data_IF_036251707952
#
_entry.id   IF_036251707952
#
_cell.length_a   1.000
_cell.length_b   1.000
_cell.length_c   1.000
_cell.angle_alpha   90.00
_cell.angle_beta   90.00
_cell.angle_gamma   90.00
#
_symmetry.space_group_name_H-M   'P 1'
#
loop_
_entity.id
_entity.type
_entity.pdbx_description
1 polymer ?
#
# COMPACT_ATOMS: atom_id res chain seq x y z
N UNK A 1 -15.68 0.20 15.78
CA UNK A 1 -15.28 -0.61 14.64
C UNK A 1 -14.97 -2.53 14.74
N UNK A 2 -16.05 -3.02 15.17
CA UNK A 2 -16.00 -4.38 15.18
C UNK A 2 -14.55 -5.33 14.34
N UNK A 3 -13.93 -6.20 15.14
CA UNK A 3 -13.02 -7.22 14.57
C UNK A 3 -13.88 -7.69 13.17
N UNK A 4 -14.99 -7.83 13.26
CA UNK A 4 -15.93 -8.77 12.05
C UNK A 4 -16.12 -7.45 10.96
N UNK A 5 -15.90 -6.21 11.34
CA UNK A 5 -15.95 -5.33 10.22
C UNK A 5 -14.44 -4.61 9.63
N UNK A 6 -13.56 -5.19 10.50
CA UNK A 6 -12.19 -4.82 9.85
C UNK A 6 -11.92 -6.40 9.00
N UNK A 7 -12.45 -7.07 8.93
CA UNK A 7 -11.83 -8.67 8.59
C UNK A 7 -12.79 -8.60 7.18
N UNK A 8 -13.90 -8.06 7.55
CA UNK A 8 -14.92 -7.81 5.79
C UNK A 8 -14.31 -6.94 4.99
N UNK A 9 -13.58 -6.16 5.44
CA UNK A 9 -13.04 -4.96 4.62
C UNK A 9 -11.61 -5.23 4.30
N UNK A 10 -10.98 -6.38 4.98
CA UNK A 10 -9.79 -6.68 4.49
C UNK A 10 -10.08 -7.91 2.99
N UNK A 11 -11.17 -8.74 3.81
CA UNK A 11 -11.63 -9.61 2.34
C UNK A 11 -11.93 -9.15 1.32
N UNK A 12 -12.92 -7.89 1.63
CA UNK A 12 -13.32 -6.95 0.26
C UNK A 12 -12.18 -6.47 -0.40
N UNK A 13 -11.17 -5.71 0.23
CA UNK A 13 -10.05 -5.06 -0.47
C UNK A 13 -8.97 -6.24 -1.19
N UNK A 14 -9.02 -7.36 -0.40
CA UNK A 14 -8.03 -8.49 -1.57
C UNK A 14 -9.08 -9.16 -2.50
N UNK A 15 -10.51 -8.95 -2.53
CA UNK A 15 -11.06 -9.62 -3.80
C UNK A 15 -10.69 -8.18 -4.82
N UNK A 16 -10.96 -6.89 -4.57
CA UNK A 16 -10.84 -6.31 -5.49
C UNK A 16 -9.42 -6.17 -5.98
N UNK A 17 -8.05 -6.60 -5.73
CA UNK A 17 -7.02 -6.50 -5.76
C UNK A 17 -6.80 -7.79 -6.77
N UNK A 18 -7.35 -8.62 -6.61
CA UNK A 18 -7.54 -9.89 -7.59
C UNK A 18 -8.09 -9.31 -8.62
N UNK A 19 -7.02 -9.58 -9.87
CA UNK A 19 -7.75 -9.63 -11.08
C UNK A 19 -6.55 -8.40 -11.82
N UNK A 20 -6.03 -7.65 -10.69
CA UNK A 20 -4.50 -6.62 -11.13
C UNK A 20 -3.45 -7.95 -11.28
N UNK A 21 -2.94 -7.80 -12.69
CA UNK A 21 -2.20 -8.97 -12.90
C UNK A 21 -1.22 -8.84 -12.47
N UNK A 22 -0.29 -7.64 -11.66
CA UNK A 22 1.04 -7.11 -10.90
C UNK A 22 0.60 -7.28 -9.42
N UNK A 23 0.04 -7.11 -8.42
CA UNK A 23 -0.85 -7.73 -7.68
C UNK A 23 -0.70 -9.37 -7.85
N UNK A 24 -1.31 -10.08 -8.87
CA UNK A 24 -1.53 -11.11 -9.02
C UNK A 24 -0.16 -11.85 -8.99
N UNK A 25 0.84 -11.65 -9.86
CA UNK A 25 2.12 -12.30 -9.89
C UNK A 25 3.00 -11.66 -8.44
N UNK A 26 2.37 -10.52 -7.68
CA UNK A 26 3.45 -10.62 -6.35
C UNK A 26 2.85 -11.07 -5.37
N UNK A 27 1.14 -11.25 -5.53
CA UNK A 27 0.87 -12.76 -4.76
C UNK A 27 1.23 -14.16 -4.68
N UNK A 28 1.23 -14.63 -6.25
CA UNK A 28 1.79 -16.10 -6.36
C UNK A 28 3.38 -15.84 -6.16
N UNK A 29 4.40 -15.30 -6.09
CA UNK A 29 5.87 -15.07 -5.54
C UNK A 29 6.05 -15.04 -4.18
N UNK A 30 5.04 -14.35 -3.79
CA UNK A 30 5.05 -14.56 -1.87
C UNK A 30 4.57 -15.79 -1.54
N UNK A 31 3.84 -16.79 -2.40
CA UNK A 31 3.37 -17.94 -1.63
C UNK A 31 4.42 -18.80 -1.87
N UNK A 32 4.96 -18.95 -3.19
CA UNK A 32 5.83 -19.60 -4.06
C UNK A 32 7.07 -19.44 -3.05
N UNK A 33 7.66 -18.26 -2.34
CA UNK A 33 8.78 -17.88 -1.52
C UNK A 33 8.25 -18.18 -0.32
N UNK A 34 6.87 -18.64 0.31
CA UNK A 34 6.89 -18.84 1.28
C UNK A 34 7.12 -20.61 1.65
N UNK A 35 7.20 -21.41 0.46
CA UNK A 35 7.29 -22.48 0.99
C UNK A 35 8.80 -22.87 0.42
N UNK A 36 9.94 -21.63 -0.22
CA UNK A 36 11.04 -21.70 -0.10
C UNK A 36 11.88 -21.70 1.10
N UNK A 37 11.21 -20.35 1.65
CA UNK A 37 11.87 -19.73 2.73
C UNK A 37 11.50 -20.88 4.09
N UNK A 38 10.20 -22.14 4.10
CA UNK A 38 9.94 -23.07 4.84
C UNK A 38 10.87 -24.29 4.79
N UNK A 39 11.61 -24.09 3.52
CA UNK A 39 12.83 -25.08 3.64
C UNK A 39 13.92 -24.70 4.19
N UNK A 40 14.18 -23.93 3.67
CA UNK A 40 15.64 -23.14 4.48
C UNK A 40 15.02 -23.22 6.36
N UNK A 41 14.45 -22.84 6.87
CA UNK A 41 13.98 -23.02 8.16
C UNK A 41 14.16 -24.47 8.95
N UNK A 42 13.93 -25.40 7.90
CA UNK A 42 14.06 -26.83 8.19
C UNK A 42 15.55 -27.23 7.81
N UNK A 43 15.73 -26.74 6.97
CA UNK A 43 17.28 -27.16 7.03
C UNK A 43 18.02 -26.63 8.33
N UNK A 44 17.73 -25.53 8.57
CA UNK A 44 18.47 -24.74 9.95
C UNK A 44 18.04 -25.60 11.39
N UNK A 45 16.56 -26.01 11.16
CA UNK A 45 16.47 -27.14 12.45
C UNK A 45 17.03 -28.40 12.44
N UNK A 46 17.66 -28.93 11.26
CA UNK A 46 17.78 -30.45 10.62
C UNK A 46 19.53 -29.86 11.45
N UNK A 47 19.91 -29.06 10.78
CA UNK A 47 21.24 -28.58 10.78
C UNK A 47 22.02 -27.89 13.06
N UNK A 48 20.52 -27.37 12.99
CA UNK A 48 21.34 -26.77 14.50
C UNK A 48 20.79 -27.43 15.54
N UNK A 49 18.99 -27.90 15.39
CA UNK A 49 18.62 -28.23 16.20
C UNK A 49 19.40 -30.10 16.46
N UNK A 50 18.90 -30.70 15.34
CA UNK A 50 19.25 -31.92 15.17
C UNK A 50 20.99 -32.58 14.92
N UNK A 51 21.53 -31.23 15.09
CA UNK A 51 22.94 -31.64 14.89
C UNK A 51 23.45 -32.23 13.78
N UNK A 52 23.03 -32.25 12.85
CA UNK A 52 23.19 -33.02 11.26
C UNK A 52 24.27 -32.15 10.32
N UNK A 53 25.07 -32.87 9.53
CA UNK A 53 26.17 -32.56 9.02
C UNK A 53 25.13 -31.61 8.01
N UNK A 54 26.05 -30.14 7.39
CA UNK A 54 25.56 -29.08 6.46
C UNK A 54 25.15 -30.10 5.40
N UNK A 55 25.82 -31.38 4.47
CA UNK A 55 25.22 -31.99 3.95
C UNK A 55 24.13 -33.29 3.36
N UNK A 56 23.69 -33.29 4.76
CA UNK A 56 22.67 -33.73 5.18
C UNK A 56 21.73 -33.44 5.63
N UNK A 57 21.90 -32.32 5.62
CA UNK A 57 20.63 -31.00 5.90
C UNK A 57 19.36 -30.80 4.72
N UNK A 58 18.48 -31.82 4.17
CA UNK A 58 18.51 -31.43 3.30
C UNK A 58 16.99 -31.02 3.08
N UNK A 59 16.51 -30.58 4.15
CA UNK A 59 15.21 -29.80 4.62
C UNK A 59 13.64 -30.76 4.39
N UNK A 60 12.93 -30.18 3.96
CA UNK A 60 11.79 -30.77 3.41
C UNK A 60 11.79 -31.84 1.90
N UNK A 61 12.65 -30.58 0.90
CA UNK A 61 12.48 -31.57 -0.42
C UNK A 61 13.40 -32.52 -0.63
N UNK A 62 14.70 -33.13 0.72
CA UNK A 62 15.00 -33.98 0.85
C UNK A 62 16.38 -34.38 -0.82
N UNK A 63 15.49 -35.40 -1.69
CA UNK A 63 16.97 -35.44 -2.68
C UNK A 63 16.80 -34.32 -3.86
N UNK A 64 15.29 -33.80 -3.78
CA UNK A 64 15.03 -32.35 -4.55
C UNK A 64 16.08 -31.23 -4.41
N UNK A 65 16.35 -31.30 -3.41
CA UNK A 65 17.23 -29.67 -2.29
C UNK A 65 18.67 -29.95 -3.79
N UNK A 66 18.44 -29.66 -4.88
CA UNK A 66 19.53 -29.43 -5.52
C UNK A 66 19.76 -28.17 -6.13
N UNK A 67 20.94 -28.08 -6.84
CA UNK A 67 21.62 -26.62 -7.10
C UNK A 67 20.49 -26.14 -8.69
N UNK A 68 20.11 -27.07 -9.55
CA UNK A 68 19.17 -26.40 -10.29
C UNK A 68 17.92 -25.79 -10.03
N UNK A 69 17.79 -26.76 -8.67
CA UNK A 69 16.26 -26.23 -8.45
C UNK A 69 16.08 -25.15 -7.69
N UNK A 70 17.18 -24.59 -7.08
CA UNK A 70 17.53 -22.96 -6.07
C UNK A 70 17.86 -22.59 -7.62
N UNK A 71 18.55 -22.70 -8.13
CA UNK A 71 18.92 -21.39 -9.39
C UNK A 71 17.88 -21.66 -10.19
N UNK A 72 16.97 -22.19 -10.76
CA UNK A 72 15.25 -21.50 -11.43
C UNK A 72 14.55 -21.06 -10.24
N UNK A 73 14.17 -21.78 -9.37
CA UNK A 73 13.16 -21.68 -8.39
C UNK A 73 13.99 -19.65 -7.98
N UNK A 74 15.03 -18.94 -7.84
CA UNK A 74 15.20 -17.62 -7.61
C UNK A 74 15.69 -17.26 -9.10
N UNK A 75 15.69 -17.33 -10.34
CA UNK A 75 15.37 -17.17 -11.34
C UNK A 75 14.22 -16.78 -11.67
N UNK A 76 13.36 -17.29 -11.15
CA UNK A 76 11.38 -17.47 -11.33
C UNK A 76 11.00 -16.04 -10.40
N UNK A 77 11.49 -15.91 -9.50
CA UNK A 77 10.99 -15.65 -8.52
C UNK A 77 11.74 -13.50 -8.43
N UNK A 78 12.74 -13.68 -9.17
CA UNK A 78 14.05 -12.26 -9.67
C UNK A 78 12.84 -11.87 -10.90
N UNK A 79 12.83 -12.53 -12.11
CA UNK A 79 12.28 -12.11 -12.93
C UNK A 79 10.39 -11.63 -12.96
N UNK A 80 9.90 -12.11 -11.57
CA UNK A 80 8.64 -12.32 -11.10
C UNK A 80 9.05 -10.55 -10.64
N UNK A 81 9.57 -10.24 -9.74
CA UNK A 81 9.68 -8.79 -8.69
C UNK A 81 10.01 -8.14 -10.28
N UNK A 82 11.04 -8.41 -11.31
CA UNK A 82 11.16 -7.32 -12.29
C UNK A 82 9.84 -6.80 -12.99
N UNK A 83 9.09 -8.08 -13.45
CA UNK A 83 7.85 -7.78 -14.17
C UNK A 83 6.95 -6.28 -13.18
N UNK A 84 6.88 -7.33 -11.72
CA UNK A 84 6.10 -6.13 -11.08
C UNK A 84 6.91 -4.99 -10.27
N UNK A 85 7.89 -4.80 -10.63
CA UNK A 85 8.35 -3.75 -10.99
C UNK A 85 8.20 -2.87 -11.82
N UNK A 86 8.44 -3.26 -13.39
CA UNK A 86 7.98 -2.43 -13.94
C UNK A 86 6.82 -1.97 -14.65
N UNK A 87 5.96 -3.25 -14.05
CA UNK A 87 4.39 -2.58 -14.22
C UNK A 87 4.18 -1.71 -12.83
N UNK A 88 4.72 -1.59 -11.93
CA UNK A 88 4.25 -0.56 -10.91
C UNK A 88 4.96 0.70 -11.54
N UNK A 89 6.07 0.87 -12.22
CA UNK A 89 6.88 2.09 -12.70
C UNK A 89 6.14 2.73 -13.26
N UNK A 90 5.96 1.72 -14.53
CA UNK A 90 5.85 2.01 -15.68
C UNK A 90 4.27 2.10 -16.52
N UNK A 91 3.86 1.12 -16.20
CA UNK A 91 2.36 1.04 -16.58
C UNK A 91 1.13 1.77 -16.37
N UNK A 92 1.31 2.76 -15.43
CA UNK A 92 0.59 4.05 -15.11
C UNK A 92 0.75 5.15 -14.89
N UNK A 93 0.37 6.37 -15.80
CA UNK A 93 0.43 8.13 -16.05
C UNK A 93 1.34 8.40 -14.60
N UNK A 94 0.94 7.81 -13.75
CA UNK A 94 1.33 8.03 -11.87
C UNK A 94 2.17 6.69 -11.52
N UNK A 95 3.55 6.36 -11.53
CA UNK A 95 4.41 5.50 -11.16
C UNK A 95 3.76 5.11 -9.59
N UNK A 96 3.06 3.70 -9.01
CA UNK A 96 2.95 3.17 -8.10
C UNK A 96 4.08 3.70 -7.11
N UNK A 97 5.26 3.34 -7.19
CA UNK A 97 6.73 3.16 -6.47
C UNK A 97 7.28 4.75 -6.59
N UNK A 98 6.90 5.57 -7.32
CA UNK A 98 7.61 6.99 -7.25
C UNK A 98 6.33 7.56 -6.24
N UNK A 99 5.25 7.52 -5.83
CA UNK A 99 4.58 7.83 -4.86
C UNK A 99 5.01 7.80 -3.59
N UNK A 100 4.87 6.37 -3.46
CA UNK A 100 5.29 5.52 -2.33
C UNK A 100 6.50 5.40 -1.90
N UNK A 101 6.85 6.45 -0.57
CA UNK A 101 8.32 5.82 -1.01
C UNK A 101 8.70 4.94 -0.23
N UNK A 102 7.97 4.54 0.82
CA UNK A 102 8.04 3.01 1.54
C UNK A 102 8.06 1.82 1.04
N UNK A 103 7.22 2.16 0.28
CA UNK A 103 7.25 0.87 -1.15
C UNK A 103 8.31 0.90 -1.89
N UNK A 104 8.37 2.21 -2.64
CA UNK A 104 10.19 2.27 -3.25
C UNK A 104 11.05 1.28 -2.81
N UNK A 105 11.39 2.28 -1.37
CA UNK A 105 12.69 1.62 -1.22
C UNK A 105 12.77 -0.13 -0.39
N UNK A 106 11.70 0.01 -0.07
CA UNK A 106 11.25 -1.59 0.17
C UNK A 106 11.81 -2.36 -1.07
N UNK A 107 11.01 -2.31 -1.99
CA UNK A 107 10.95 -2.70 -3.17
C UNK A 107 12.29 -2.55 -3.77
N UNK A 108 13.34 -2.07 -3.55
CA UNK A 108 14.71 -1.48 -4.09
C UNK A 108 15.94 -2.99 -3.41
N UNK A 109 15.00 -2.60 -1.98
CA UNK A 109 15.62 -3.46 -0.87
C UNK A 109 15.56 -4.89 -1.23
N UNK A 110 14.30 -5.39 -1.53
CA UNK A 110 14.37 -6.95 -2.01
C UNK A 110 14.82 -7.26 -3.28
N UNK A 111 14.48 -6.20 -4.34
CA UNK A 111 15.53 -6.57 -5.24
C UNK A 111 16.85 -6.55 -5.35
N UNK A 112 17.70 -5.83 -4.36
CA UNK A 112 18.61 -5.77 -4.64
C UNK A 112 19.56 -6.96 -4.13
N UNK A 113 18.82 -7.81 -2.83
CA UNK A 113 19.09 -8.80 -1.43
C UNK A 113 18.68 -10.13 -2.77
N UNK A 114 17.77 -9.95 -3.21
CA UNK A 114 17.36 -10.97 -4.27
C UNK A 114 17.92 -11.26 -5.77
N UNK A 115 18.73 -9.93 -6.28
CA UNK A 115 19.34 -9.84 -6.96
C UNK A 115 20.97 -10.23 -7.30
N UNK A 116 21.14 -10.01 -5.58
CA UNK A 116 22.69 -10.72 -5.29
C UNK A 116 22.31 -12.59 -4.95
N UNK A 117 21.48 -12.92 -4.57
CA UNK A 117 20.56 -14.35 -4.29
C UNK A 117 20.63 -15.00 -5.82
N UNK A 118 20.43 -14.68 -6.44
CA UNK A 118 20.44 -14.86 -7.88
C UNK A 118 21.86 -15.15 -7.98
N UNK A 119 22.52 -14.32 -7.97
CA UNK A 119 23.97 -14.38 -8.48
C UNK A 119 24.78 -14.88 -8.15
N UNK A 120 24.54 -15.46 -6.48
CA UNK A 120 25.12 -16.41 -5.65
C UNK A 120 24.80 -17.64 -6.04
N UNK A 121 23.54 -18.19 -6.59
CA UNK A 121 22.63 -19.21 -6.99
C UNK A 121 23.68 -19.40 -8.42
N UNK A 122 23.50 -18.04 -9.48
CA UNK A 122 24.28 -18.14 -10.94
C UNK A 122 25.49 -18.87 -10.42
N UNK A 123 26.68 -19.25 -9.78
CA UNK A 123 27.81 -19.38 -9.63
C UNK A 123 27.65 -20.61 -9.07
N UNK A 124 26.92 -21.04 -8.24
CA UNK A 124 27.13 -22.42 -7.45
C UNK A 124 26.28 -23.18 -8.55
N UNK A 125 25.42 -22.94 -8.78
CA UNK A 125 24.94 -24.11 -10.19
C UNK A 125 25.80 -24.05 -11.36
N UNK A 126 26.54 -23.09 -12.11
CA UNK A 126 27.94 -22.71 -12.66
C UNK A 126 28.92 -23.76 -12.19
N UNK A 127 29.64 -23.75 -10.89
CA UNK A 127 30.48 -24.89 -10.15
C UNK A 127 29.70 -25.94 -10.15
N UNK A 128 28.66 -26.44 -9.93
CA UNK A 128 27.73 -27.95 -10.07
C UNK A 128 27.71 -28.21 -11.16
N UNK A 129 27.36 -27.58 -12.31
CA UNK A 129 28.06 -27.83 -13.72
C UNK A 129 29.40 -28.20 -14.23
N UNK A 130 30.05 -27.68 -13.17
CA UNK A 130 31.94 -27.56 -13.60
C UNK A 130 32.13 -29.17 -12.68
N UNK A 131 31.66 -29.29 -11.89
CA UNK A 131 32.61 -30.87 -11.49
C UNK A 131 31.76 -31.44 -10.69
N UNK A 132 30.22 -31.74 -10.79
CA UNK A 132 29.44 -32.71 -10.74
C UNK A 132 28.77 -32.92 -9.50
N UNK A 133 29.44 -31.59 -8.68
CA UNK A 133 29.35 -31.76 -7.15
C UNK A 133 28.09 -31.00 -6.19
N UNK A 134 27.37 -31.55 -5.99
CA UNK A 134 26.45 -31.07 -4.71
C UNK A 134 27.07 -30.07 -3.89
N UNK A 135 25.97 -28.61 -3.26
CA UNK A 135 26.51 -27.98 -2.08
C UNK A 135 27.80 -27.28 -2.51
N UNK A 136 28.20 -26.82 -3.90
CA UNK A 136 29.20 -25.86 -4.29
C UNK A 136 29.13 -24.72 -3.39
N UNK A 137 30.64 -24.27 -2.92
CA UNK A 137 30.84 -22.65 -1.91
C UNK A 137 30.36 -22.01 -2.62
N UNK A 138 29.76 -21.08 -4.00
CA UNK A 138 29.22 -20.16 -4.39
C UNK A 138 30.73 -19.16 -4.16
N UNK A 139 29.86 -17.74 -4.38
CA UNK A 139 30.78 -16.54 -3.97
C UNK A 139 31.20 -16.87 -2.45
N UNK A 140 29.98 -16.55 -1.91
CA UNK A 140 30.61 -15.91 -0.35
C UNK A 140 31.19 -17.89 0.38
N UNK A 141 30.82 -18.85 0.47
CA UNK A 141 31.31 -20.01 0.87
C UNK A 141 32.79 -19.90 0.52
N UNK A 142 33.12 -19.29 -0.58
CA UNK A 142 34.79 -18.93 -0.65
C UNK A 142 35.54 -18.13 0.30
N UNK A 143 35.26 -17.59 1.03
CA UNK A 143 35.22 -16.14 1.87
C UNK A 143 34.73 -15.97 2.88
N UNK A 144 33.81 -17.33 3.35
CA UNK A 144 32.95 -17.03 4.86
C UNK A 144 33.30 -18.10 5.48
N UNK A 145 33.54 -19.53 5.22
CA UNK A 145 33.77 -21.04 4.94
C UNK A 145 32.35 -21.71 5.24
N UNK A 146 32.01 -22.16 6.47
CA UNK A 146 31.21 -23.57 6.42
C UNK A 146 30.03 -23.12 6.84
N UNK A 147 29.28 -21.71 6.91
CA UNK A 147 28.11 -22.03 6.85
C UNK A 147 26.80 -21.46 6.14
N UNK A 148 26.97 -21.73 4.81
CA UNK A 148 26.27 -22.03 4.06
C UNK A 148 24.51 -21.79 3.84
N UNK A 149 24.26 -22.82 4.98
CA UNK A 149 22.69 -22.72 5.25
C UNK A 149 22.14 -21.55 5.98
N UNK A 150 22.96 -21.12 7.28
CA UNK A 150 22.92 -20.03 7.98
C UNK A 150 22.63 -18.64 6.91
N UNK A 151 23.31 -18.74 6.30
CA UNK A 151 23.62 -17.28 5.15
C UNK A 151 22.18 -17.96 4.29
N UNK A 152 21.92 -18.55 3.10
CA UNK A 152 20.50 -18.65 2.98
C UNK A 152 19.34 -18.46 3.72
N UNK A 153 19.41 -19.07 5.13
CA UNK A 153 18.37 -18.64 5.44
C UNK A 153 18.31 -17.47 5.73
N UNK A 154 19.18 -16.47 6.50
CA UNK A 154 19.34 -14.91 6.25
C UNK A 154 18.80 -14.34 5.14
N UNK A 155 19.21 -14.44 3.64
CA UNK A 155 18.97 -14.01 2.87
C UNK A 155 17.64 -13.82 2.63
N UNK A 156 16.92 -15.29 2.95
CA UNK A 156 15.42 -15.15 2.81
C UNK A 156 14.70 -14.91 3.51
N UNK A 157 15.27 -14.05 4.85
CA UNK A 157 14.68 -13.58 6.04
C UNK A 157 14.27 -12.34 5.67
N UNK A 158 14.98 -11.74 4.97
CA UNK A 158 14.97 -10.44 4.00
C UNK A 158 13.96 -10.37 3.33
N UNK A 159 14.29 -11.42 1.81
CA UNK A 159 13.74 -11.79 0.82
C UNK A 159 11.95 -11.69 1.44
N UNK A 160 11.89 -12.94 1.73
CA UNK A 160 10.45 -12.90 1.82
C UNK A 160 9.43 -12.29 2.82
N UNK A 161 9.94 -12.11 3.88
CA UNK A 161 9.23 -11.00 4.51
C UNK A 161 9.19 -9.32 3.77
N UNK A 162 10.23 -8.77 2.70
CA UNK A 162 9.85 -7.94 2.12
C UNK A 162 9.29 -7.66 1.20
N UNK A 163 9.46 -8.90 0.66
CA UNK A 163 8.00 -9.41 -0.39
C UNK A 163 6.47 -9.16 0.25
N UNK A 164 6.60 -9.68 1.59
CA UNK A 164 5.34 -9.53 2.81
C UNK A 164 4.79 -8.38 2.53
N UNK A 165 5.61 -7.61 2.92
CA UNK A 165 5.51 -6.03 3.39
C UNK A 165 5.48 -5.52 2.18
N UNK A 166 5.67 -5.81 1.41
CA UNK A 166 5.46 -4.65 -0.48
C UNK A 166 3.91 -5.11 -0.69
N UNK A 167 3.59 -6.11 -0.89
CA UNK A 167 2.27 -7.07 -0.39
C UNK A 167 1.13 -6.30 0.30
N UNK A 168 1.50 -5.77 1.37
CA UNK A 168 1.08 -4.91 2.69
C UNK A 168 0.72 -3.89 2.34
N UNK A 169 1.83 -3.01 1.69
CA UNK A 169 2.11 -1.84 1.38
C UNK A 169 1.35 -1.82 0.15
N UNK A 170 0.71 -2.25 -0.50
CA UNK A 170 0.03 -2.09 -1.54
C UNK A 170 -1.16 -2.45 -1.51
N UNK A 171 -1.97 -3.31 -0.50
CA UNK A 171 -2.98 -3.15 -0.05
C UNK A 171 -3.60 -2.11 0.92
N UNK A 172 -2.54 -1.56 1.63
CA UNK A 172 -2.48 -0.51 2.76
C UNK A 172 -2.78 0.81 1.58
N UNK A 173 -2.01 0.97 0.88
CA UNK A 173 -2.20 1.81 -0.08
C UNK A 173 -2.91 2.32 -0.86
N UNK A 174 -3.37 1.49 -1.65
CA UNK A 174 -4.54 1.12 -3.01
C UNK A 174 -5.58 0.73 -2.48
N UNK A 175 -6.04 0.15 -0.94
CA UNK A 175 -7.44 0.16 -0.57
C UNK A 175 -7.90 0.52 0.49
N UNK A 176 -7.22 -0.20 1.49
CA UNK A 176 -7.57 0.61 2.90
C UNK A 176 -7.73 1.68 3.80
N UNK A 177 -6.69 2.41 3.12
CA UNK A 177 -6.78 3.68 3.46
C UNK A 177 -7.13 4.77 2.79
N UNK A 178 -7.66 4.74 1.42
CA UNK A 178 -8.71 5.55 0.98
C UNK A 178 -9.93 4.99 1.37
N UNK A 179 -10.39 4.03 1.72
CA UNK A 179 -11.90 3.36 2.82
C UNK A 179 -12.10 4.04 3.84
N UNK A 180 -10.66 3.79 4.67
CA UNK A 180 -10.57 4.48 5.94
C UNK A 180 -10.78 6.29 5.98
N UNK A 181 -10.30 6.84 4.64
CA UNK A 181 -10.76 8.14 4.54
C UNK A 181 -12.41 8.83 4.64
N UNK A 182 -12.71 8.11 3.46
CA UNK A 182 -14.16 7.72 3.19
C UNK A 182 -14.80 7.63 3.94
N UNK A 183 -15.01 7.01 5.04
CA UNK A 183 -15.48 6.70 6.64
C UNK A 183 -14.94 7.58 7.72
N UNK A 184 -14.00 8.21 7.30
CA UNK A 184 -13.53 9.40 8.36
C UNK A 184 -14.79 10.52 8.25
N UNK A 185 -14.71 10.80 6.35
CA UNK A 185 -15.53 11.86 5.93
C UNK A 185 -17.04 11.42 6.16
N UNK A 186 -17.44 10.64 6.12
CA UNK A 186 -18.98 10.45 6.18
C UNK A 186 -19.03 10.31 8.15
N UNK A 187 -17.91 9.89 8.30
CA UNK A 187 -18.25 10.31 9.88
C UNK A 187 -18.56 12.14 10.53
N UNK A 188 -17.72 12.62 9.77
CA UNK A 188 -17.11 14.14 10.24
C UNK A 188 -18.93 14.75 9.44
N UNK A 189 -19.10 14.77 8.19
CA UNK A 189 -20.40 14.93 7.43
C UNK A 189 -21.69 14.82 8.57
N UNK A 190 -22.01 13.09 9.67
CA UNK A 190 -22.93 12.78 10.64
C UNK A 190 -22.68 13.88 12.01
N UNK A 191 -21.51 14.41 12.16
CA UNK A 191 -21.03 15.09 12.57
C UNK A 191 -22.17 16.47 12.77
N UNK A 192 -21.30 17.02 11.53
CA UNK A 192 -22.11 18.39 11.38
C UNK A 192 -23.49 18.12 11.36
N UNK A 193 -24.40 17.15 10.75
CA UNK A 193 -25.64 17.07 10.55
C UNK A 193 -26.01 16.78 12.39
N UNK A 194 -25.65 16.34 12.97
CA UNK A 194 -26.02 16.08 14.53
C UNK A 194 -26.12 17.32 15.40
N UNK A 195 -24.41 18.01 15.26
CA UNK A 195 -24.72 19.79 15.59
C UNK A 195 -25.31 20.25 14.71
N UNK A 196 -26.00 20.35 13.79
CA UNK A 196 -26.77 21.37 13.14
C UNK A 196 -28.32 20.91 13.74
N UNK A 197 -28.59 19.89 14.15
CA UNK A 197 -29.98 18.79 14.79
C UNK A 197 -29.89 19.34 16.17
N UNK A 198 -28.91 19.95 17.15
CA UNK A 198 -28.13 19.43 18.45
C UNK A 198 -29.53 20.44 19.20
N UNK A 199 -30.34 21.84 18.53
CA UNK A 199 -31.15 22.28 19.37
C UNK A 199 -32.87 21.73 19.15
N UNK A 200 -32.88 20.58 18.30
CA UNK A 200 -34.13 20.67 18.29
C UNK A 200 -34.89 20.24 17.00
N UNK A 201 -34.31 20.80 15.75
CA UNK A 201 -34.79 20.42 14.70
C UNK A 201 -33.22 21.02 13.54
N UNK A 202 -33.10 20.62 12.32
CA UNK A 202 -32.18 21.40 10.99
C UNK A 202 -33.12 22.77 10.61
N UNK A 203 -32.70 24.25 10.90
CA UNK A 203 -33.18 25.08 9.83
C UNK A 203 -32.94 24.67 8.57
N UNK A 204 -33.20 25.37 7.67
CA UNK A 204 -33.74 25.33 6.23
C UNK A 204 -31.93 26.06 5.76
N UNK A 205 -31.77 26.91 6.19
CA UNK A 205 -30.53 27.67 6.14
C UNK A 205 -29.26 26.69 6.67
N UNK A 206 -28.91 26.06 7.65
CA UNK A 206 -28.54 25.09 8.10
C UNK A 206 -28.62 24.24 7.52
N UNK A 207 -29.56 23.32 6.68
CA UNK A 207 -29.49 22.19 5.52
C UNK A 207 -29.14 22.93 4.23
N UNK A 208 -29.12 24.35 3.85
CA UNK A 208 -28.64 24.92 2.77
C UNK A 208 -27.39 25.01 2.80
N UNK A 209 -26.70 25.23 4.08
CA UNK A 209 -25.01 25.25 4.39
C UNK A 209 -24.76 23.68 4.46
N UNK A 210 -25.28 22.66 4.58
CA UNK A 210 -24.46 21.67 4.51
C UNK A 210 -24.55 21.20 3.39
N UNK A 211 -25.86 21.25 2.41
CA UNK A 211 -25.87 20.79 0.96
C UNK A 211 -24.49 21.31 0.87
N UNK A 212 -24.43 23.21 1.01
CA UNK A 212 -23.26 23.67 0.40
C UNK A 212 -22.00 22.95 0.57
N UNK A 213 -21.72 22.56 2.23
CA UNK A 213 -20.59 21.89 2.37
C UNK A 213 -20.11 20.28 1.52
N UNK A 214 -21.70 20.07 1.01
CA UNK A 214 -21.26 18.77 0.91
C UNK A 214 -21.02 18.66 -0.54
N UNK A 215 -22.09 19.49 -1.25
CA UNK A 215 -21.79 19.56 -2.85
C UNK A 215 -20.02 20.47 -3.19
N UNK A 216 -19.88 21.47 -2.18
CA UNK A 216 -18.29 22.24 -2.68
C UNK A 216 -17.26 21.35 -2.32
N UNK A 217 -17.14 20.39 -1.11
CA UNK A 217 -16.44 19.52 -0.77
C UNK A 217 -16.04 18.58 -1.76
N UNK A 218 -17.59 17.93 -2.55
CA UNK A 218 -17.37 16.85 -3.21
C UNK A 218 -15.91 17.56 -4.59
N UNK A 219 -16.68 18.72 -5.16
CA UNK A 219 -16.48 19.71 -6.73
C UNK A 219 -14.89 19.46 -5.97
N UNK A 220 -14.40 19.97 -4.66
CA UNK A 220 -13.14 20.07 -4.48
C UNK A 220 -12.21 18.70 -4.27
N UNK A 221 -12.91 18.12 -4.13
CA UNK A 221 -11.92 16.57 -4.12
C UNK A 221 -12.08 16.04 -5.46
N UNK A 222 -13.00 16.29 -6.00
CA UNK A 222 -12.66 15.57 -7.35
C UNK A 222 -11.65 16.19 -8.38
N UNK A 223 -11.82 18.09 -8.14
CA UNK A 223 -10.49 18.93 -8.82
C UNK A 223 -8.80 18.17 -8.62
N UNK A 224 -8.97 18.14 -6.90
CA UNK A 224 -7.55 17.73 -6.40
C UNK A 224 -6.82 16.57 -6.82
N UNK A 225 -8.31 15.03 -7.00
CA UNK A 225 -7.91 14.26 -7.34
C UNK A 225 -7.40 14.28 -9.26
N UNK A 226 -8.36 15.26 -9.76
CA UNK A 226 -7.86 15.31 -11.29
C UNK A 226 -6.48 15.81 -11.32
N UNK A 227 -5.91 17.12 -10.44
CA UNK A 227 -4.59 17.49 -10.36
C UNK A 227 -3.13 16.55 -10.16
N UNK A 228 -4.00 15.76 -8.90
CA UNK A 228 -3.20 14.51 -8.44
C UNK A 228 -2.87 13.71 -9.85
N UNK A 229 -3.90 13.14 -11.02
CA UNK A 229 -3.59 12.17 -11.52
C UNK A 229 -2.95 12.99 -13.12
N UNK A 230 -2.94 14.42 -12.82
CA UNK A 230 -1.83 15.12 -13.77
C UNK A 230 -0.92 15.35 -13.66
N UNK A 231 -0.16 14.59 -12.34
CA UNK A 231 1.08 14.88 -11.72
C UNK A 231 1.27 16.07 -10.81
N UNK A 232 0.48 16.77 -10.16
CA UNK A 232 0.81 17.87 -9.55
C UNK A 232 1.52 17.81 -8.50
N UNK A 233 2.42 18.60 -7.88
CA UNK A 233 3.21 18.37 -6.71
C UNK A 233 2.47 18.25 -5.06
N UNK A 234 3.26 18.30 -4.34
CA UNK A 234 2.54 18.02 -2.99
C UNK A 234 2.23 20.00 -2.39
N UNK A 235 3.72 20.37 -3.29
CA UNK A 235 3.12 21.79 -2.36
C UNK A 235 2.32 22.64 -3.69
N UNK A 236 1.98 22.16 -4.83
CA UNK A 236 1.18 22.64 -5.50
C UNK A 236 -0.54 22.86 -5.27
N UNK A 237 -0.46 21.42 -4.76
CA UNK A 237 -1.72 20.41 -4.20
C UNK A 237 -2.15 21.50 -2.69
N UNK A 238 -0.87 21.52 -2.02
CA UNK A 238 -1.04 22.18 -0.79
C UNK A 238 -2.16 23.70 -0.68
N UNK A 239 -0.62 24.25 -1.82
CA UNK A 239 -1.53 25.41 -2.18
C UNK A 239 -2.80 25.85 -2.62
N UNK A 240 -3.09 24.60 -3.37
CA UNK A 240 -4.44 24.77 -4.07
C UNK A 240 -5.77 24.69 -3.08
N UNK A 241 -5.31 23.91 -2.06
CA UNK A 241 -6.69 23.53 -0.84
C UNK A 241 -6.27 24.56 -0.29
N UNK A 242 -5.77 25.25 -0.01
CA UNK A 242 -5.56 26.31 0.82
C UNK A 242 -6.80 27.38 0.29
N UNK A 243 -6.46 27.74 -1.23
CA UNK A 243 -7.29 28.35 -1.78
C UNK A 243 -9.26 27.80 -2.01
N UNK A 244 -9.18 26.68 -1.96
CA UNK A 244 -10.22 25.79 -2.17
C UNK A 244 -11.00 26.23 -0.40
N UNK A 245 -10.35 26.02 0.27
CA UNK A 245 -10.83 26.32 1.55
C UNK A 245 -11.04 27.26 2.18
N UNK A 246 -10.22 28.17 1.86
CA UNK A 246 -10.66 29.74 1.88
C UNK A 246 -11.67 30.19 0.99
N UNK A 247 -12.07 30.08 0.04
CA UNK A 247 -13.00 30.14 -1.02
C UNK A 247 -14.43 29.22 -0.47
N UNK A 248 -14.22 28.02 -0.03
CA UNK A 248 -15.62 27.51 0.63
C UNK A 248 -15.94 28.46 1.79
N UNK A 249 -14.99 28.50 2.95
CA UNK A 249 -15.10 29.58 3.80
C UNK A 249 -15.97 30.81 3.30
N UNK A 250 -15.82 31.31 2.56
CA UNK A 250 -16.24 32.68 1.92
C UNK A 250 -17.81 32.56 1.27
N UNK A 251 -17.75 31.48 0.56
CA UNK A 251 -19.16 30.52 -0.38
C UNK A 251 -20.04 30.65 0.91
N UNK A 252 -19.39 29.93 1.72
CA UNK A 252 -20.22 30.02 3.34
C UNK A 252 -20.77 30.96 3.90
N UNK A 253 -19.87 31.99 3.98
CA UNK A 253 -20.30 32.83 4.50
C UNK A 253 -21.33 34.46 3.67
N UNK A 254 -20.85 34.35 2.57
CA UNK A 254 -21.97 34.49 1.83
C UNK A 254 -23.07 34.26 1.59
N UNK A 255 -22.94 32.73 1.42
CA UNK A 255 -24.66 32.04 1.77
C UNK A 255 -25.60 32.85 3.05
N UNK A 256 -24.61 32.88 3.89
CA UNK A 256 -25.28 33.26 5.32
C UNK A 256 -25.77 33.76 5.61
N UNK A 257 -25.29 35.48 4.64
CA UNK A 257 -25.38 36.97 4.70
C UNK A 257 -26.74 36.87 3.30
N UNK A 258 -26.99 36.11 2.93
CA UNK A 258 -28.04 36.19 1.72
C UNK A 258 -29.19 36.95 2.35
N UNK A 259 -29.71 36.95 3.63
CA UNK A 259 -30.71 37.55 3.93
C UNK A 259 -30.58 38.75 4.60
N UNK A 260 -28.69 38.94 4.84
CA UNK A 260 -28.65 40.27 5.47
C UNK A 260 -28.43 40.03 6.96
N UNK A 261 -28.34 39.03 7.51
CA UNK A 261 -27.98 38.82 8.80
C UNK A 261 -27.59 37.17 8.49
N UNK A 262 -26.54 37.21 9.44
CA UNK A 262 -25.76 35.31 10.14
C UNK A 262 -26.60 34.86 11.81
N UNK A 263 -27.30 34.47 10.85
CA UNK A 263 -27.58 33.58 12.37
C UNK A 263 -26.74 33.00 13.16
N UNK A 264 -27.36 32.92 14.26
CA UNK A 264 -25.96 32.36 15.34
C UNK A 264 -25.97 30.90 15.32
N UNK A 265 -26.96 30.08 14.62
CA UNK A 265 -26.84 28.79 14.13
C UNK A 265 -25.98 28.60 13.00
N UNK A 266 -26.42 29.40 11.93
CA UNK A 266 -25.27 29.16 10.92
C UNK A 266 -23.69 29.71 11.28
N UNK A 267 -23.58 30.69 12.03
CA UNK A 267 -22.05 31.38 12.81
C UNK A 267 -21.36 29.95 13.41
N UNK A 268 -21.83 29.09 14.39
CA UNK A 268 -22.03 28.26 15.22
C UNK A 268 -21.62 26.93 14.15
N UNK A 269 -22.05 26.34 12.70
CA UNK A 269 -21.93 25.53 11.83
C UNK A 269 -20.43 25.97 10.67
N UNK A 270 -20.23 27.56 10.76
CA UNK A 270 -19.68 27.65 9.70
C UNK A 270 -17.78 27.79 10.67
N UNK A 271 -18.14 27.78 11.94
CA UNK A 271 -16.70 27.88 13.15
C UNK A 271 -16.54 26.72 13.83
N UNK A 272 -17.62 25.80 13.33
CA UNK A 272 -17.59 23.96 13.58
C UNK A 272 -16.59 23.51 12.42
N UNK A 273 -17.32 23.75 11.34
CA UNK A 273 -16.50 23.35 9.55
C UNK A 273 -15.25 24.41 9.92
N UNK A 274 -14.94 25.23 10.28
CA UNK A 274 -13.11 25.78 10.43
C UNK A 274 -12.50 24.81 11.60
N UNK A 275 -12.84 24.60 12.73
CA UNK A 275 -12.18 24.03 13.72
C UNK A 275 -11.68 22.81 13.82
N UNK A 276 -13.02 22.12 12.63
CA UNK A 276 -12.81 20.47 12.31
C UNK A 276 -12.20 19.71 11.08
N UNK A 277 -11.84 21.03 10.34
CA UNK A 277 -11.02 20.79 8.78
C UNK A 277 -9.81 20.92 9.02
N UNK A 278 -8.58 20.97 9.85
CA UNK A 278 -7.78 21.76 9.29
C UNK A 278 -7.19 21.51 8.30
N UNK A 279 -6.57 21.67 7.35
CA UNK A 279 -6.15 21.87 6.22
C UNK A 279 -4.77 20.87 6.04
N UNK A 280 -4.04 21.04 7.04
CA UNK A 280 -2.77 19.14 7.35
C UNK A 280 -3.23 18.03 7.28
N UNK A 281 -4.71 17.77 7.91
CA UNK A 281 -5.10 16.43 7.67
C UNK A 281 -5.45 16.11 6.76
N UNK A 282 -6.30 17.19 5.91
CA UNK A 282 -6.44 16.99 4.54
C UNK A 282 -5.55 16.95 3.34
N UNK A 283 -4.22 17.55 3.82
CA UNK A 283 -3.01 17.37 3.01
C UNK A 283 -2.34 15.94 3.21
N UNK A 284 -2.60 15.45 4.56
CA UNK A 284 -1.70 14.60 4.46
C UNK A 284 -2.15 13.02 4.26
N UNK A 285 -4.17 13.30 4.09
CA UNK A 285 -4.70 12.85 3.12
C UNK A 285 -5.05 12.76 1.71
N UNK A 286 -4.62 13.32 1.37
CA UNK A 286 -4.20 13.61 -0.19
C UNK A 286 -3.29 12.87 -0.50
N UNK A 287 -1.94 13.17 0.04
CA UNK A 287 -0.59 12.78 -0.16
C UNK A 287 -0.69 11.33 -0.27
N UNK A 288 -1.83 10.72 0.34
CA UNK A 288 -1.96 9.28 0.22
C UNK A 288 -2.53 8.96 -0.47
N UNK A 289 -3.75 9.43 -1.19
CA UNK A 289 -4.81 9.53 -1.89
C UNK A 289 -4.69 9.01 -3.36
N UNK A 290 -3.77 9.74 -4.00
CA UNK A 290 -2.87 9.61 -5.26
C UNK A 290 -3.07 8.44 -6.09
N UNK A 291 -3.65 7.49 -5.71
CA UNK A 291 -3.76 6.22 -6.65
C UNK A 291 -5.12 5.75 -7.11
N UNK A 292 -6.16 6.82 -6.74
CA UNK A 292 -7.63 5.97 -6.70
C UNK A 292 -7.83 6.21 -8.22
N UNK A 293 -8.13 5.08 -8.81
CA UNK A 293 -8.99 5.10 -9.83
C UNK A 293 -10.42 4.81 -9.59
N UNK A 294 -10.61 4.44 -8.10
CA UNK A 294 -12.18 4.00 -7.80
C UNK A 294 -13.05 4.75 -7.25
N UNK A 295 -12.48 6.34 -7.14
CA UNK A 295 -12.82 6.70 -5.94
C UNK A 295 -14.15 7.65 -6.71
N UNK A 296 -13.94 8.00 -8.65
CA UNK A 296 -15.22 8.41 -9.26
C UNK A 296 -16.88 7.03 -8.82
N UNK A 297 -16.13 5.86 -8.63
CA UNK A 297 -17.19 5.24 -8.66
C UNK A 297 -18.48 5.29 -7.03
N UNK A 298 -17.39 5.26 -6.14
CA UNK A 298 -17.94 5.51 -4.74
C UNK A 298 -19.03 7.13 -4.64
N UNK A 299 -18.65 7.93 -5.42
CA UNK A 299 -19.14 9.55 -5.49
C UNK A 299 -20.03 9.37 -6.18
N UNK A 300 -20.11 8.11 -7.60
CA UNK A 300 -21.16 8.21 -8.43
C UNK A 300 -22.48 7.50 -8.07
N UNK A 301 -22.07 6.74 -6.82
CA UNK A 301 -23.41 5.81 -6.10
C UNK A 301 -24.23 6.34 -4.99
N UNK A 302 -23.67 7.46 -4.83
CA UNK A 302 -24.70 8.73 -3.91
C UNK A 302 -24.56 9.44 -4.24
N UNK A 303 -24.87 9.87 -5.43
CA UNK A 303 -25.88 10.84 -6.37
C UNK A 303 -27.29 9.90 -6.80
N UNK A 304 -27.41 8.53 -6.87
CA UNK A 304 -28.24 8.38 -7.49
C UNK A 304 -29.63 7.71 -6.17
N UNK A 305 -28.99 8.21 -5.13
CA UNK A 305 -29.82 8.09 -3.94
C UNK A 305 -30.30 9.31 -3.26
#
# INVERSE_FOLDING_TARGET
MSFKDKLSRIKHSLRHSLGNPAFDLMLIAVIAQSGHTLEHFVQVYQHVILGMATSDSHGILGRADIEPVHFWWNFSVMLTLIVVYYAWEFNRPESTLRQFKDMRWTFFTVLAVQGYHMIEHTIKYYQHIQTGKQGTPGIIGNFIGSDLIFFHFWINMVVYPGMVILLFLYIWHMQLYPAFIIARTKKQMKNYINFAMADGGMSDDERILLTRIRTEGMMQAKEILEKMQAGATSDELKERLREMEQSLIQSLTTQALVDGKITHEEKRLIEEYKRSNPISDTIDLLNKLHDIDHVPDVLQSEQEE
#
